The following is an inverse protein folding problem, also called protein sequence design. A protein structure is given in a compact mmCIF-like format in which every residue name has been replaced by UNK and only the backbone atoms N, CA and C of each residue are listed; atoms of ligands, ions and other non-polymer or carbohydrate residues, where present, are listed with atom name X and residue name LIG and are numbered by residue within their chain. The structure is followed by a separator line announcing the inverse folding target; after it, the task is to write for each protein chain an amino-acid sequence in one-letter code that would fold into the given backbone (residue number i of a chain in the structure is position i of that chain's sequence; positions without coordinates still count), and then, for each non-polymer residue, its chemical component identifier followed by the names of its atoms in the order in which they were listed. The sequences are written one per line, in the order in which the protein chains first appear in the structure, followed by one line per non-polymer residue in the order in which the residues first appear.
data_IF_483348646253
#
_entry.id   IF_483348646253
#
_cell.length_a   1.000
_cell.length_b   1.000
_cell.length_c   1.000
_cell.angle_alpha   90.00
_cell.angle_beta   90.00
_cell.angle_gamma   90.00
#
_symmetry.space_group_name_H-M   'P 1'
#
loop_
_entity.id
_entity.type
_entity.pdbx_description
1 polymer ?
#
# COMPACT_ATOMS: atom_id res chain seq x y z
N UNK A 1 19.27 -21.49 -10.65
CA UNK A 1 18.23 -20.76 -10.98
C UNK A 1 17.93 -19.82 -9.87
N UNK A 2 17.80 -18.65 -9.20
CA UNK A 2 17.37 -18.03 -7.94
C UNK A 2 15.99 -18.55 -7.72
N UNK A 3 15.76 -18.57 -6.06
CA UNK A 3 14.57 -19.16 -5.88
C UNK A 3 14.48 -18.39 -5.12
N UNK A 4 13.36 -17.49 -4.80
CA UNK A 4 12.24 -16.58 -4.11
C UNK A 4 10.98 -17.27 -3.90
N UNK A 5 11.32 -17.47 -1.92
CA UNK A 5 9.54 -17.42 -1.40
C UNK A 5 9.01 -16.31 -1.05
N UNK A 6 8.31 -16.16 -1.79
CA UNK A 6 7.58 -14.62 -1.73
C UNK A 6 6.18 -14.79 -1.04
N UNK A 7 5.69 -14.05 0.29
CA UNK A 7 4.16 -13.75 0.57
C UNK A 7 3.43 -12.14 0.39
N UNK A 8 2.14 -12.86 0.10
CA UNK A 8 1.50 -11.46 -0.32
C UNK A 8 1.45 -11.41 -1.66
N UNK A 9 1.87 -12.33 -2.46
CA UNK A 9 1.38 -12.01 -4.44
C UNK A 9 0.10 -11.62 -4.38
N UNK A 10 -0.82 -11.54 -3.96
CA UNK A 10 -1.99 -11.00 -4.35
C UNK A 10 -2.13 -9.73 -3.89
N UNK A 11 -1.08 -9.31 -3.34
CA UNK A 11 -1.61 -7.51 -2.85
C UNK A 11 -0.93 -6.59 -3.79
N UNK A 12 -1.18 -5.47 -3.78
CA UNK A 12 -0.15 -4.56 -4.96
C UNK A 12 1.06 -4.71 -4.80
N UNK A 13 2.26 -4.21 -4.08
CA UNK A 13 3.30 -4.52 -3.89
C UNK A 13 3.72 -6.21 -5.02
N UNK A 14 3.04 -6.94 -4.05
CA UNK A 14 3.55 -8.81 -4.51
C UNK A 14 3.11 -8.73 -5.87
N UNK A 15 2.32 -8.44 -6.33
CA UNK A 15 1.78 -8.58 -7.77
C UNK A 15 3.07 -7.80 -8.70
N UNK A 16 3.02 -6.85 -8.61
CA UNK A 16 3.56 -5.85 -9.02
C UNK A 16 4.87 -6.21 -9.02
N UNK A 17 5.83 -6.74 -8.06
CA UNK A 17 7.20 -7.30 -7.86
C UNK A 17 7.23 -8.29 -8.49
N UNK A 18 6.28 -9.43 -8.41
CA UNK A 18 6.53 -10.65 -9.19
C UNK A 18 6.46 -10.27 -10.53
N UNK A 19 5.39 -9.90 -11.84
CA UNK A 19 5.77 -9.37 -12.60
C UNK A 19 6.64 -9.21 -13.31
N UNK A 20 7.37 -7.82 -12.84
CA UNK A 20 8.56 -7.26 -13.05
C UNK A 20 9.64 -8.08 -12.81
N UNK A 21 9.94 -8.87 -11.67
CA UNK A 21 11.36 -9.56 -11.43
C UNK A 21 10.55 -11.18 -12.71
N UNK A 22 9.65 -11.50 -12.60
CA UNK A 22 9.47 -12.34 -13.69
C UNK A 22 9.90 -12.47 -15.14
N UNK A 23 9.13 -11.09 -15.46
CA UNK A 23 9.42 -11.00 -16.78
C UNK A 23 10.89 -10.43 -16.97
N UNK A 24 11.56 -9.81 -16.30
CA UNK A 24 13.01 -9.23 -16.54
C UNK A 24 14.25 -10.23 -16.77
N UNK A 25 13.80 -11.07 -15.47
CA UNK A 25 15.23 -12.13 -15.48
C UNK A 25 14.39 -13.63 -15.73
N UNK A 26 15.16 -14.23 -16.25
CA UNK A 26 14.49 -15.75 -16.61
C UNK A 26 14.94 -16.53 -15.91
N UNK A 27 15.95 -16.57 -15.10
CA UNK A 27 16.91 -17.17 -14.32
C UNK A 27 15.77 -17.10 -12.72
N UNK A 28 14.59 -16.42 -12.48
CA UNK A 28 14.18 -16.63 -11.09
C UNK A 28 13.01 -17.44 -11.44
N UNK A 29 12.95 -18.24 -10.10
CA UNK A 29 11.43 -18.63 -9.65
C UNK A 29 10.80 -18.19 -8.58
N UNK A 30 9.88 -18.33 -8.21
CA UNK A 30 8.80 -17.93 -7.17
C UNK A 30 8.16 -19.26 -6.38
N UNK A 31 8.13 -19.17 -5.46
CA UNK A 31 7.07 -20.21 -4.54
C UNK A 31 6.45 -19.32 -3.57
N UNK A 32 5.38 -19.28 -3.88
CA UNK A 32 4.55 -18.36 -2.77
C UNK A 32 3.69 -19.12 -1.98
N UNK A 33 2.96 -18.46 -0.71
CA UNK A 33 2.05 -19.18 0.22
C UNK A 33 0.61 -18.07 0.00
N UNK A 34 -0.18 -18.73 -0.63
CA UNK A 34 -1.47 -17.86 -0.92
C UNK A 34 -2.57 -18.89 -0.08
N UNK A 35 -3.86 -17.79 0.69
CA UNK A 35 -4.86 -18.25 0.98
C UNK A 35 -5.92 -18.99 0.17
N UNK A 36 -6.39 -19.76 0.45
CA UNK A 36 -7.97 -19.86 -0.40
C UNK A 36 -9.17 -18.57 -0.33
N UNK A 37 -9.73 -18.72 -0.38
CA UNK A 37 -11.21 -18.17 -0.43
C UNK A 37 -12.18 -18.96 -0.77
N UNK A 38 -13.31 -18.33 -0.74
CA UNK A 38 -14.72 -18.98 -0.46
C UNK A 38 -15.48 -18.99 -2.03
N UNK A 39 -14.51 -18.58 -3.04
CA UNK A 39 -14.56 -19.10 -4.50
C UNK A 39 -13.50 -19.31 -5.53
N UNK A 40 -12.15 -18.96 -4.98
CA UNK A 40 -11.31 -19.77 -5.73
C UNK A 40 -10.01 -20.12 -4.81
N UNK A 41 -9.76 -21.03 -5.38
CA UNK A 41 -8.04 -22.10 -4.27
C UNK A 41 -6.95 -21.20 -4.34
N UNK A 42 -6.36 -21.24 -3.72
CA UNK A 42 -4.99 -20.66 -4.18
C UNK A 42 -4.25 -20.31 -5.44
N UNK A 43 -4.24 -21.83 -6.09
CA UNK A 43 -3.54 -21.21 -7.56
C UNK A 43 -4.95 -20.55 -8.23
N UNK A 44 -5.89 -20.87 -8.44
CA UNK A 44 -6.78 -19.62 -9.18
C UNK A 44 -6.61 -18.00 -9.02
N UNK A 45 -6.33 -18.49 -7.32
CA UNK A 45 -6.60 -16.85 -6.93
C UNK A 45 -4.85 -15.89 -7.58
N UNK A 46 -3.96 -16.62 -7.45
CA UNK A 46 -2.11 -16.44 -7.83
C UNK A 46 -2.51 -16.23 -9.74
N UNK A 47 -3.53 -17.12 -10.55
CA UNK A 47 -3.34 -16.55 -11.64
C UNK A 47 -4.69 -15.86 -11.87
N UNK A 48 -5.67 -15.48 -11.61
CA UNK A 48 -6.13 -14.13 -11.82
C UNK A 48 -5.50 -13.00 -11.39
N UNK A 49 -4.81 -13.09 -10.27
CA UNK A 49 -4.22 -12.05 -9.88
C UNK A 49 -2.62 -11.24 -11.01
N UNK A 50 -2.23 -12.48 -10.85
CA UNK A 50 -0.86 -12.20 -12.54
C UNK A 50 -1.55 -11.47 -13.64
N UNK A 51 -2.45 -12.45 -13.92
CA UNK A 51 -3.65 -11.73 -15.70
C UNK A 51 -4.06 -10.79 -15.54
N UNK A 52 -4.59 -10.18 -14.16
CA UNK A 52 -4.92 -8.91 -13.94
C UNK A 52 -3.66 -7.95 -14.12
N UNK A 53 -2.69 -8.35 -13.20
CA UNK A 53 -1.02 -7.19 -13.14
C UNK A 53 -0.63 -7.12 -14.50
N UNK A 54 -0.41 -8.59 -14.91
CA UNK A 54 0.19 -7.97 -16.50
C UNK A 54 -0.65 -7.10 -17.60
N UNK A 55 -2.20 -6.64 -17.56
CA UNK A 55 -2.94 -6.56 -18.19
C UNK A 55 -2.68 -5.00 -17.91
N UNK A 56 -2.68 -4.67 -16.76
CA UNK A 56 -2.46 -3.21 -15.90
C UNK A 56 -1.20 -2.81 -16.15
N UNK A 57 -0.07 -3.78 -16.36
CA UNK A 57 1.65 -3.02 -16.63
C UNK A 57 1.54 -3.27 -18.16
N UNK A 58 -0.05 -3.08 -18.92
CA UNK A 58 0.25 -3.65 -20.41
C UNK A 58 0.96 -4.87 -21.04
N UNK A 59 1.67 -5.74 -20.64
CA UNK A 59 1.77 -6.72 -21.12
C UNK A 59 1.19 -7.94 -20.84
N UNK A 60 0.16 -8.48 -20.89
CA UNK A 60 -1.15 -9.40 -20.69
C UNK A 60 -0.42 -10.63 -21.69
N UNK A 61 0.24 -10.25 -23.09
CA UNK A 61 0.95 -11.79 -23.38
C UNK A 61 2.05 -12.48 -22.17
N UNK A 62 2.59 -11.97 -21.69
CA UNK A 62 3.28 -12.22 -20.03
C UNK A 62 2.60 -12.90 -19.50
N UNK A 63 1.50 -13.26 -19.57
CA UNK A 63 0.76 -13.49 -17.82
C UNK A 63 1.27 -15.24 -17.83
N UNK A 64 0.79 -16.10 -18.99
CA UNK A 64 1.54 -17.73 -19.19
C UNK A 64 3.03 -17.74 -19.06
N UNK A 65 3.76 -16.93 -19.38
CA UNK A 65 5.51 -17.26 -18.95
C UNK A 65 5.69 -17.17 -17.71
N UNK A 66 5.06 -15.97 -16.90
CA UNK A 66 5.10 -15.75 -15.48
C UNK A 66 4.48 -16.88 -14.60
N UNK A 67 3.09 -16.87 -14.67
CA UNK A 67 2.62 -17.96 -14.31
C UNK A 67 3.49 -19.75 -13.93
N UNK A 68 3.99 -19.80 -15.22
CA UNK A 68 4.98 -21.21 -15.79
C UNK A 68 6.24 -21.09 -14.56
N UNK A 69 6.28 -20.06 -14.12
CA UNK A 69 7.64 -20.16 -12.83
C UNK A 69 7.09 -19.80 -11.38
N UNK A 70 6.16 -19.90 -11.27
CA UNK A 70 5.37 -19.92 -9.80
C UNK A 70 4.62 -20.86 -9.49
N UNK A 71 5.66 -21.45 -8.41
CA UNK A 71 4.75 -22.24 -7.47
C UNK A 71 3.75 -21.82 -6.60
N UNK A 72 2.77 -22.72 -6.07
CA UNK A 72 2.06 -21.93 -5.28
C UNK A 72 1.28 -23.11 -3.98
N UNK A 73 1.92 -22.36 -2.88
CA UNK A 73 1.38 -23.10 -1.45
C UNK A 73 -0.07 -22.60 -1.23
N UNK A 74 -0.69 -23.71 -0.99
CA UNK A 74 -2.34 -23.06 0.07
C UNK A 74 -2.05 -23.42 1.52
N UNK A 75 -2.19 -22.38 2.13
CA UNK A 75 -1.66 -21.87 3.40
C UNK A 75 -1.98 -19.53 3.91
N UNK A 76 -1.48 -20.04 5.00
CA UNK A 76 -1.62 -18.61 5.97
C UNK A 76 -0.17 -18.81 6.86
N UNK A 77 0.02 -17.29 6.44
CA UNK A 77 1.64 -17.01 7.28
C UNK A 77 1.49 -17.50 8.67
N UNK A 78 0.05 -17.21 8.96
CA UNK A 78 -0.32 -17.87 11.08
C UNK A 78 0.07 -19.31 11.17
N UNK A 79 0.09 -20.56 9.76
CA UNK A 79 -0.26 -21.63 10.05
C UNK A 79 1.32 -21.78 10.70
N UNK A 80 1.48 -22.80 11.64
CA UNK A 80 2.90 -23.33 12.21
C UNK A 80 3.17 -24.75 11.41
N UNK A 81 2.82 -24.71 9.84
CA UNK A 81 2.99 -26.17 9.90
C UNK A 81 4.52 -26.00 9.10
N UNK A 82 5.44 -25.79 9.20
CA UNK A 82 6.95 -25.35 8.63
C UNK A 82 7.14 -26.67 8.39
N UNK A 83 7.29 -27.52 9.19
CA UNK A 83 7.62 -29.05 8.46
C UNK A 83 6.95 -29.79 7.33
N UNK A 84 5.86 -29.65 7.30
CA UNK A 84 4.99 -30.15 5.84
C UNK A 84 5.74 -29.04 4.96
N UNK A 85 5.40 -27.60 5.30
CA UNK A 85 6.08 -26.76 4.13
C UNK A 85 7.44 -27.60 3.56
N UNK A 86 8.42 -27.71 4.29
CA UNK A 86 10.27 -28.09 4.24
C UNK A 86 9.71 -29.89 3.58
N UNK A 87 8.77 -30.30 3.46
CA UNK A 87 8.54 -31.87 2.59
C UNK A 87 8.31 -31.19 1.07
N UNK A 88 7.85 -29.82 0.83
CA UNK A 88 7.80 -30.31 -0.78
C UNK A 88 8.81 -30.16 -1.17
N UNK A 89 8.87 -30.65 -2.54
CA UNK A 89 10.18 -30.76 -3.70
C UNK A 89 10.34 -29.10 -3.90
N UNK A 90 9.52 -28.34 -4.47
CA UNK A 90 10.21 -27.22 -4.69
C UNK A 90 10.59 -26.15 -3.37
N UNK A 91 10.17 -26.51 -2.41
CA UNK A 91 10.38 -25.56 -1.38
C UNK A 91 12.60 -25.65 -1.14
N UNK A 92 12.46 -27.30 -1.82
CA UNK A 92 14.54 -27.27 -1.30
C UNK A 92 15.12 -26.02 -2.54
N UNK A 93 16.43 -25.34 -2.09
CA UNK A 93 16.82 -24.50 -2.40
C UNK A 93 16.40 -23.23 -2.63
N UNK A 94 15.84 -22.48 -1.61
CA UNK A 94 15.42 -21.11 -1.43
C UNK A 94 16.44 -20.63 -1.10
N UNK A 95 16.48 -19.11 -2.00
CA UNK A 95 17.77 -18.84 -1.93
C UNK A 95 17.08 -17.36 -1.13
N UNK A 96 15.99 -16.94 -1.13
CA UNK A 96 15.63 -15.58 -1.15
C UNK A 96 14.14 -15.21 -0.58
N UNK A 97 14.07 -15.24 1.04
CA UNK A 97 12.69 -14.62 1.48
C UNK A 97 12.85 -13.18 1.24
N UNK A 98 11.16 -13.24 0.41
CA UNK A 98 10.43 -11.90 0.33
C UNK A 98 9.02 -11.73 1.01
N UNK A 99 9.17 -11.00 2.05
CA UNK A 99 7.78 -10.76 2.86
C UNK A 99 6.84 -9.59 2.74
N UNK A 100 5.98 -9.66 1.65
CA UNK A 100 5.19 -8.66 1.71
C UNK A 100 4.09 -9.34 2.26
N UNK A 101 3.25 -9.99 2.50
CA UNK A 101 2.20 -10.47 3.55
C UNK A 101 1.70 -9.45 4.87
N UNK A 102 0.80 -8.60 4.78
CA UNK A 102 0.34 -8.35 5.38
C UNK A 102 -1.29 -7.75 5.56
N UNK A 103 -2.04 -7.48 6.79
CA UNK A 103 -3.05 -7.03 7.01
C UNK A 103 -3.09 -5.26 7.26
N UNK A 104 -3.56 -4.57 6.39
CA UNK A 104 -3.51 -2.98 6.74
C UNK A 104 -4.68 -2.55 7.02
N UNK A 105 -5.87 -2.81 8.42
CA UNK A 105 -6.73 -2.00 8.78
C UNK A 105 -6.29 -1.52 9.80
N UNK A 106 -6.45 -0.07 9.23
CA UNK A 106 -6.25 1.41 10.33
C UNK A 106 -7.24 1.50 11.30
N UNK A 107 -8.29 1.00 10.86
CA UNK A 107 -9.30 1.09 12.16
C UNK A 107 -9.36 0.23 13.57
N UNK A 108 -10.52 -0.47 14.31
CA UNK A 108 -10.45 -0.99 15.42
C UNK A 108 -10.02 -2.28 14.66
N UNK A 109 -9.46 -3.15 15.92
CA UNK A 109 -8.52 -4.47 15.91
C UNK A 109 -8.82 -5.29 17.07
N UNK A 110 -10.24 -4.84 17.24
CA UNK A 110 -10.45 -5.44 18.72
C UNK A 110 -10.49 -7.26 18.84
N UNK A 111 -10.00 -8.22 17.76
CA UNK A 111 -9.45 -9.53 17.87
C UNK A 111 -8.24 -9.66 18.10
N UNK A 112 -7.55 -8.80 17.44
CA UNK A 112 -6.08 -7.85 17.50
C UNK A 112 -5.52 -9.37 16.12
N UNK A 113 -6.68 -9.32 15.39
CA UNK A 113 -6.52 -9.74 13.92
C UNK A 113 -4.96 -9.21 12.98
N UNK A 114 -5.31 -8.33 12.45
CA UNK A 114 -3.95 -7.23 12.43
C UNK A 114 -2.44 -7.53 12.87
N UNK A 115 -2.54 -6.89 14.31
CA UNK A 115 -1.85 -6.98 14.85
C UNK A 115 -1.22 -8.75 14.48
N UNK A 116 -1.75 -9.98 14.44
CA UNK A 116 -1.37 -11.16 14.51
C UNK A 116 -0.85 -11.43 13.14
N UNK A 117 -1.62 -11.38 12.39
CA UNK A 117 -1.30 -11.04 10.87
C UNK A 117 0.40 -10.61 10.20
N UNK A 118 0.25 -9.47 11.08
CA UNK A 118 1.79 -8.55 10.61
C UNK A 118 2.78 -9.03 11.19
N UNK A 119 2.87 -9.68 12.65
CA UNK A 119 3.56 -9.88 13.73
C UNK A 119 3.83 -11.32 14.10
N UNK A 120 2.69 -12.11 14.68
CA UNK A 120 3.32 -13.12 14.12
C UNK A 120 3.55 -14.17 13.10
N UNK A 121 3.00 -13.64 12.29
CA UNK A 121 3.11 -13.60 10.49
C UNK A 121 4.83 -14.06 10.44
N UNK A 122 4.87 -12.70 10.53
CA UNK A 122 6.74 -12.27 10.48
C UNK A 122 7.59 -13.14 11.03
N UNK A 123 7.00 -13.17 12.00
CA UNK A 123 7.68 -14.33 13.31
C UNK A 123 7.70 -15.97 12.73
N UNK A 124 6.54 -16.25 11.92
CA UNK A 124 6.62 -17.39 11.61
C UNK A 124 7.38 -17.98 10.02
N UNK A 125 7.33 -16.56 9.07
CA UNK A 125 8.34 -16.35 7.82
C UNK A 125 9.63 -16.21 8.51
N UNK A 126 10.04 -16.05 9.67
CA UNK A 126 11.77 -15.72 10.18
C UNK A 126 11.76 -16.84 10.58
N UNK A 127 10.90 -17.66 10.68
CA UNK A 127 11.57 -19.41 11.35
C UNK A 127 11.75 -20.30 10.24
N UNK A 128 10.61 -19.98 9.16
CA UNK A 128 11.12 -21.08 7.92
C UNK A 128 11.62 -20.76 7.22
N UNK A 129 12.28 -19.06 7.16
CA UNK A 129 13.68 -18.51 6.55
C UNK A 129 15.00 -19.18 7.39
N UNK A 130 14.72 -19.42 8.65
CA UNK A 130 15.89 -19.99 9.16
C UNK A 130 15.97 -21.40 8.57
N UNK A 131 14.86 -22.40 9.06
CA UNK A 131 14.93 -23.91 8.26
C UNK A 131 15.56 -23.93 6.68
N UNK A 132 15.00 -23.01 5.92
CA UNK A 132 15.61 -23.03 4.40
C UNK A 132 16.85 -22.43 4.48
N UNK A 133 17.51 -22.11 5.11
CA UNK A 133 19.04 -21.38 5.21
C UNK A 133 19.47 -20.31 4.38
N UNK A 134 17.94 -19.01 4.22
CA UNK A 134 17.88 -18.38 2.98
C UNK A 134 19.01 -17.22 3.45
N UNK A 135 19.43 -17.04 2.32
CA UNK A 135 20.68 -15.83 2.53
C UNK A 135 20.59 -14.33 3.01
N UNK A 136 19.08 -14.27 1.77
CA UNK A 136 18.26 -12.70 2.38
C UNK A 136 17.28 -12.96 2.94
N UNK A 137 16.69 -11.90 3.53
CA UNK A 137 15.51 -11.63 3.85
C UNK A 137 15.02 -9.91 3.20
N UNK A 138 13.91 -10.20 2.62
CA UNK A 138 13.57 -8.76 2.26
C UNK A 138 12.08 -8.44 2.88
N UNK A 139 12.02 -7.50 3.01
CA UNK A 139 10.80 -7.06 3.69
C UNK A 139 9.87 -5.81 3.63
N UNK A 140 8.63 -5.84 3.22
CA UNK A 140 7.75 -4.65 2.77
C UNK A 140 6.92 -4.53 4.14
N UNK A 141 7.89 -3.13 4.89
CA UNK A 141 7.39 -2.53 6.54
C UNK A 141 6.53 -1.55 5.61
N UNK A 142 6.37 -0.02 6.25
CA UNK A 142 5.78 0.95 5.76
C UNK A 142 6.57 2.17 6.61
N UNK A 143 6.47 3.97 6.18
CA UNK A 143 6.85 4.28 6.68
C UNK A 143 6.60 5.13 7.94
N UNK A 144 5.20 4.26 8.05
CA UNK A 144 4.44 4.65 9.07
C UNK A 144 4.69 4.13 10.16
N UNK A 145 5.53 3.15 10.65
CA UNK A 145 6.54 2.79 11.90
C UNK A 145 6.89 3.99 12.82
N UNK A 146 6.87 4.67 12.08
CA UNK A 146 7.54 6.30 12.92
C UNK A 146 6.26 6.43 13.43
N UNK A 147 4.96 5.90 13.66
CA UNK A 147 3.65 6.39 14.35
C UNK A 147 3.14 7.76 14.50
N UNK A 148 3.57 8.21 15.76
CA UNK A 148 3.58 10.05 16.36
C UNK A 148 4.82 10.61 16.38
N UNK A 149 5.41 10.54 15.88
CA UNK A 149 7.19 11.07 15.69
C UNK A 149 6.35 12.64 14.57
N UNK A 150 7.25 13.71 15.71
CA UNK A 150 7.23 14.72 14.74
C UNK A 150 8.67 15.37 14.48
N UNK A 151 8.89 15.93 13.14
CA UNK A 151 10.14 15.94 12.88
C UNK A 151 10.53 15.00 11.34
N UNK A 152 11.70 14.69 11.72
CA UNK A 152 12.54 13.57 10.54
C UNK A 152 12.45 12.07 11.18
N UNK A 153 12.09 11.14 10.76
CA UNK A 153 12.09 9.76 10.63
C UNK A 153 13.10 9.60 9.74
N UNK A 154 14.26 9.01 10.22
CA UNK A 154 15.78 8.56 9.33
C UNK A 154 15.46 6.45 9.01
N UNK A 155 15.98 6.83 8.05
CA UNK A 155 15.62 5.37 7.47
C UNK A 155 16.28 4.50 8.27
N UNK A 156 17.32 4.61 8.92
CA UNK A 156 18.32 3.12 9.73
C UNK A 156 17.72 3.34 11.47
N UNK A 157 16.62 4.02 11.16
CA UNK A 157 15.67 4.57 12.58
C UNK A 157 14.80 3.49 13.24
N UNK A 158 14.35 2.83 14.23
CA UNK A 158 13.12 2.07 14.91
C UNK A 158 12.71 2.47 15.53
N UNK A 159 12.24 3.61 16.30
CA UNK A 159 12.07 4.64 17.59
C UNK A 159 10.47 4.34 17.54
N UNK A 160 10.06 4.04 18.89
CA UNK A 160 9.04 3.53 20.04
C UNK A 160 8.46 5.12 19.89
N UNK A 161 7.31 6.04 19.01
CA UNK A 161 6.62 7.44 19.51
C UNK A 161 5.44 7.42 19.53
N UNK A 162 5.25 6.28 20.05
CA UNK A 162 3.40 5.82 19.56
C UNK A 162 3.25 5.61 18.92
N UNK A 163 1.80 4.84 18.65
CA UNK A 163 1.06 4.53 17.12
C UNK A 163 -0.12 5.07 17.13
N UNK A 164 -0.82 5.39 15.92
CA UNK A 164 -2.54 5.41 15.83
C UNK A 164 -2.76 4.48 15.68
N UNK A 165 -2.74 3.12 15.50
CA UNK A 165 -3.60 1.97 15.52
C UNK A 165 -2.64 0.85 15.73
N UNK A 166 -3.19 -0.25 15.91
CA UNK A 166 -2.82 -1.49 15.51
C UNK A 166 -2.01 -2.04 14.46
N UNK A 167 -2.02 -1.27 13.18
CA UNK A 167 -1.66 -1.85 12.49
C UNK A 167 -0.02 -1.30 12.13
N UNK A 168 0.07 0.17 12.68
CA UNK A 168 1.30 0.55 12.88
C UNK A 168 2.44 0.12 13.45
N UNK A 169 1.48 -0.07 14.81
CA UNK A 169 2.42 -0.92 16.12
C UNK A 169 2.57 -2.54 15.65
N UNK A 170 1.89 -3.39 15.15
CA UNK A 170 2.43 -4.48 14.34
C UNK A 170 3.44 -4.19 13.38
N UNK A 171 3.72 -3.46 12.39
CA UNK A 171 4.73 -3.52 11.16
C UNK A 171 5.73 -2.80 11.85
N UNK A 172 5.96 -2.16 13.03
CA UNK A 172 7.19 -1.52 14.37
C UNK A 172 7.75 -3.11 14.73
N UNK A 173 6.64 -3.49 15.60
CA UNK A 173 7.34 -4.66 16.23
C UNK A 173 7.65 -5.91 15.28
N UNK A 174 6.75 -6.02 13.81
CA UNK A 174 7.40 -7.15 12.95
C UNK A 174 8.92 -6.90 12.18
N UNK A 175 9.22 -5.27 11.96
CA UNK A 175 9.98 -4.85 11.35
C UNK A 175 11.51 -4.77 12.72
N UNK A 176 11.21 -4.99 13.49
CA UNK A 176 12.34 -5.16 14.78
C UNK A 176 12.48 -6.30 14.77
N UNK A 177 11.72 -7.75 14.72
CA UNK A 177 12.08 -8.44 14.24
C UNK A 177 12.30 -9.05 13.24
N UNK A 178 12.69 -8.67 12.25
CA UNK A 178 13.31 -9.08 11.28
C UNK A 178 14.72 -8.18 11.19
N UNK A 179 15.18 -6.88 11.81
CA UNK A 179 16.59 -6.73 12.12
C UNK A 179 17.19 -7.35 13.18
N UNK A 180 16.48 -7.86 14.36
CA UNK A 180 17.24 -9.16 15.09
C UNK A 180 17.16 -10.67 14.50
N UNK A 181 16.74 -10.59 13.17
CA UNK A 181 16.60 -12.23 12.82
C UNK A 181 18.02 -12.66 12.72
N UNK A 182 18.96 -11.97 12.57
CA UNK A 182 20.46 -12.44 11.99
C UNK A 182 21.17 -13.13 10.76
N UNK A 183 19.37 -12.53 9.94
CA UNK A 183 19.63 -12.13 8.48
C UNK A 183 19.97 -10.95 7.85
N UNK A 184 21.07 -11.13 6.65
CA UNK A 184 21.00 -9.90 5.93
C UNK A 184 19.79 -9.53 5.55
N UNK A 185 19.11 -8.06 5.48
CA UNK A 185 17.86 -7.81 5.20
C UNK A 185 18.07 -6.51 4.56
N UNK A 186 16.81 -6.10 3.50
CA UNK A 186 16.73 -5.18 3.46
C UNK A 186 15.04 -5.31 3.68
N UNK A 187 14.46 -3.47 4.09
CA UNK A 187 13.75 -3.11 4.87
C UNK A 187 13.12 -1.79 3.83
N UNK A 188 11.73 -2.33 2.46
CA UNK A 188 11.29 -0.82 2.05
C UNK A 188 9.88 -0.84 3.10
N UNK A 189 10.16 0.70 3.32
CA UNK A 189 8.80 1.53 4.21
C UNK A 189 8.41 2.57 3.17
N UNK A 190 7.15 2.11 2.40
CA UNK A 190 6.40 2.53 1.04
C UNK A 190 5.58 3.73 2.45
N UNK A 191 5.10 5.00 1.98
CA UNK A 191 4.16 6.23 2.59
C UNK A 191 2.33 5.26 1.88
N UNK A 192 1.48 6.41 1.56
CA UNK A 192 0.27 5.91 1.26
C UNK A 192 0.47 5.64 -0.38
N UNK A 193 0.16 4.77 -1.00
CA UNK A 193 0.70 4.05 -2.46
C UNK A 193 -0.79 4.11 -3.21
N UNK A 194 -0.52 4.90 -3.93
CA UNK A 194 -1.63 5.70 -4.96
C UNK A 194 -1.49 4.77 -6.33
N UNK A 195 -2.45 4.94 -6.86
CA UNK A 195 -2.50 5.09 -8.79
C UNK A 195 -1.03 5.83 -9.23
N UNK A 196 -0.73 4.99 -10.44
CA UNK A 196 0.50 5.62 -11.34
C UNK A 196 0.64 6.82 -11.37
N UNK A 197 1.40 7.42 -11.79
CA UNK A 197 1.99 8.40 -11.84
C UNK A 197 1.64 9.40 -13.54
N UNK A 198 1.56 8.52 -14.13
CA UNK A 198 1.21 9.03 -15.42
C UNK A 198 -0.17 8.49 -15.92
N UNK A 199 -1.27 7.99 -15.29
CA UNK A 199 -2.63 8.10 -15.47
C UNK A 199 -3.19 7.66 -14.69
N UNK A 200 -3.01 7.42 -13.17
CA UNK A 200 -4.06 7.73 -12.11
C UNK A 200 -4.30 6.29 -11.85
N UNK A 201 -3.99 5.09 -12.57
CA UNK A 201 -4.79 4.25 -12.28
C UNK A 201 -4.07 3.07 -11.40
N UNK A 202 -4.91 2.70 -10.43
CA UNK A 202 -4.62 1.88 -9.39
C UNK A 202 -5.61 -0.32 -9.47
N UNK A 203 -4.68 -1.14 -9.79
CA UNK A 203 -5.43 -1.81 -9.20
C UNK A 203 -6.28 -2.36 -8.42
N UNK A 204 -5.89 -1.74 -6.87
CA UNK A 204 -6.18 -2.18 -5.74
C UNK A 204 -6.66 -0.83 -5.25
N UNK A 205 -7.19 -0.24 -4.77
CA UNK A 205 -7.17 1.02 -4.43
C UNK A 205 -6.93 0.60 -2.56
N UNK A 206 -6.66 1.75 -2.43
CA UNK A 206 -6.35 0.98 -0.61
C UNK A 206 -7.13 3.02 0.03
N UNK A 207 -6.87 2.57 1.70
CA UNK A 207 -7.58 3.66 2.43
C UNK A 207 -7.84 4.77 1.95
N UNK A 208 -6.97 5.51 1.04
CA UNK A 208 -7.15 7.08 0.44
C UNK A 208 -8.32 6.89 -0.19
N UNK A 209 -8.83 5.88 -1.02
CA UNK A 209 -9.99 6.35 -1.91
C UNK A 209 -11.23 5.79 -1.22
N UNK A 210 -11.26 5.57 0.25
CA UNK A 210 -12.49 5.66 0.62
C UNK A 210 -13.28 6.50 0.98
N UNK A 211 -12.65 8.05 1.03
CA UNK A 211 -13.10 8.82 1.23
C UNK A 211 -13.52 9.74 0.02
N UNK A 212 -13.33 9.50 -1.46
CA UNK A 212 -13.61 9.74 -2.34
C UNK A 212 -15.09 9.02 -2.85
N UNK A 213 -14.60 7.26 -2.48
CA UNK A 213 -16.11 6.99 -2.68
C UNK A 213 -17.30 6.86 -1.87
N UNK A 214 -17.09 7.19 -0.86
CA UNK A 214 -17.73 7.87 0.15
C UNK A 214 -18.36 8.97 -0.34
N UNK A 215 -18.13 10.11 -0.31
CA UNK A 215 -17.85 11.65 -0.88
C UNK A 215 -19.13 11.26 -1.83
N UNK A 216 -18.98 10.33 -3.05
CA UNK A 216 -19.49 10.48 -4.52
C UNK A 216 -20.54 9.84 -4.06
N UNK A 217 -20.61 8.88 -3.39
CA UNK A 217 -22.24 8.40 -2.88
C UNK A 217 -23.05 9.46 -2.49
N UNK A 218 -22.91 9.68 -1.23
CA UNK A 218 -23.22 11.13 -0.67
C UNK A 218 -23.73 12.10 -1.69
N UNK A 219 -22.79 12.60 -2.70
CA UNK A 219 -23.52 13.49 -3.96
C UNK A 219 -24.57 12.89 -4.66
N UNK A 220 -24.33 11.25 -4.87
CA UNK A 220 -25.33 10.82 -5.95
C UNK A 220 -26.69 10.81 -4.77
N UNK A 221 -26.38 9.96 -4.36
CA UNK A 221 -27.81 10.28 -2.99
C UNK A 221 -28.51 11.78 -2.53
N UNK A 222 -27.83 13.01 -2.69
CA UNK A 222 -28.41 14.31 -2.28
C UNK A 222 -29.21 14.84 -3.97
N UNK A 223 -27.73 14.67 -5.02
CA UNK A 223 -28.80 14.53 -6.03
C UNK A 223 -29.95 14.26 -6.60
N UNK A 224 -30.40 12.31 -6.21
CA UNK A 224 -31.33 12.17 -6.60
C UNK A 224 -32.43 12.36 -5.79
N UNK A 225 -32.16 13.03 -4.24
CA UNK A 225 -32.93 13.61 -3.32
C UNK A 225 -33.44 14.84 -3.88
N UNK A 226 -33.05 15.82 -4.51
CA UNK A 226 -33.38 17.00 -4.33
C UNK A 226 -33.68 17.54 -6.11
N UNK A 227 -33.44 16.38 -7.08
CA UNK A 227 -33.87 15.97 -8.59
C UNK A 227 -32.71 17.58 -9.16
N UNK A 228 -31.49 17.23 -8.70
CA UNK A 228 -30.01 18.02 -9.77
C UNK A 228 -29.48 16.90 -10.51
N UNK A 229 -28.63 17.45 -11.69
CA UNK A 229 -28.09 17.32 -12.38
C UNK A 229 -26.70 16.72 -11.60
N UNK A 230 -26.30 15.47 -11.35
CA UNK A 230 -24.90 15.42 -10.76
C UNK A 230 -23.59 16.04 -11.09
N UNK A 231 -23.88 16.22 -12.15
CA UNK A 231 -22.69 17.34 -12.87
C UNK A 231 -22.79 18.42 -12.72
N UNK A 232 -23.38 19.00 -12.09
CA UNK A 232 -23.41 20.56 -11.54
C UNK A 232 -23.10 20.99 -10.31
N UNK A 233 -22.35 21.95 -9.77
CA UNK A 233 -21.91 22.35 -8.59
C UNK A 233 -23.08 22.42 -7.65
N UNK A 234 -23.00 21.44 -6.92
CA UNK A 234 -23.86 21.40 -5.33
C UNK A 234 -22.56 22.01 -3.83
N UNK A 235 -23.78 22.98 -3.58
CA UNK A 235 -23.46 23.32 -1.83
C UNK A 235 -23.14 22.42 -1.12
N UNK A 236 -22.07 21.63 -0.44
CA UNK A 236 -22.23 21.02 0.66
C UNK A 236 -21.09 21.00 1.79
N UNK A 237 -22.19 21.56 3.14
CA UNK A 237 -20.52 22.04 3.82
C UNK A 237 -19.98 20.65 4.18
N UNK A 238 -18.77 20.67 4.01
CA UNK A 238 -17.90 19.75 4.43
C UNK A 238 -16.68 20.16 5.55
N UNK A 239 -16.53 20.31 6.52
CA UNK A 239 -15.23 20.78 7.07
C UNK A 239 -14.18 19.45 7.54
N UNK A 240 -13.16 19.58 6.85
CA UNK A 240 -12.37 18.50 7.55
C UNK A 240 -11.20 19.28 8.77
N UNK A 241 -11.25 18.48 9.76
CA UNK A 241 -10.90 19.17 11.22
C UNK A 241 -9.49 18.46 10.64
N UNK A 242 -8.00 19.77 10.94
CA UNK A 242 -6.81 19.05 11.02
C UNK A 242 -6.10 20.49 11.17
N UNK A 243 -4.85 20.13 11.33
CA UNK A 243 -3.48 21.32 11.98
C UNK A 243 -3.15 21.91 10.40
N UNK A 244 -2.86 23.16 10.58
CA UNK A 244 -2.93 23.99 9.42
C UNK A 244 -1.08 22.84 8.56
N UNK A 245 -0.45 22.52 8.87
CA UNK A 245 0.97 22.29 9.02
C UNK A 245 1.12 20.78 8.29
N UNK A 246 0.35 20.35 7.60
CA UNK A 246 0.23 18.98 7.52
C UNK A 246 0.58 18.36 6.20
N UNK A 247 1.85 17.50 6.30
CA UNK A 247 2.56 16.44 5.39
C UNK A 247 1.32 14.85 5.28
N UNK A 248 1.15 15.60 3.98
CA UNK A 248 0.65 13.50 3.28
C UNK A 248 1.61 13.24 2.26
N UNK A 249 2.22 12.03 2.52
CA UNK A 249 3.24 11.53 1.69
C UNK A 249 2.21 10.58 0.91
N UNK A 250 2.19 11.02 -0.45
CA UNK A 250 1.77 10.05 -1.24
C UNK A 250 2.63 9.17 -2.32
N UNK A 251 2.56 7.95 -2.59
CA UNK A 251 3.62 7.92 -3.59
C UNK A 251 3.06 6.58 -4.70
N UNK A 252 3.34 7.28 -5.98
CA UNK A 252 2.87 6.23 -7.01
C UNK A 252 3.17 4.84 -7.15
N UNK A 253 2.28 3.64 -7.35
CA UNK A 253 2.47 2.55 -7.53
C UNK A 253 3.75 1.99 -7.77
N UNK A 254 3.74 2.84 -9.41
CA UNK A 254 4.46 2.41 -10.85
C UNK A 254 6.14 3.04 -9.67
N UNK A 255 6.07 3.64 -9.20
CA UNK A 255 7.93 4.48 -8.16
C UNK A 255 7.84 3.39 -7.76
N UNK A 256 7.06 2.76 -6.95
CA UNK A 256 6.85 1.72 -5.45
C UNK A 256 7.70 0.39 -5.79
N UNK A 257 7.06 -0.14 -7.41
CA UNK A 257 7.33 -1.09 -8.09
C UNK A 257 8.76 -0.86 -8.48
N UNK A 258 9.19 0.27 -8.68
CA UNK A 258 10.61 0.64 -9.54
C UNK A 258 11.57 0.55 -9.01
N UNK A 259 11.73 1.23 -8.16
CA UNK A 259 12.15 1.33 -6.30
C UNK A 259 12.53 -0.25 -6.13
N UNK A 260 11.12 -0.73 -5.42
CA UNK A 260 11.94 -2.30 -4.76
C UNK A 260 12.70 -3.45 -5.83
N UNK A 261 12.12 -2.97 -7.01
CA UNK A 261 13.00 -4.11 -7.98
C UNK A 261 14.11 -3.39 -8.20
N UNK A 262 14.43 -2.35 -8.37
CA UNK A 262 15.88 -1.86 -8.43
C UNK A 262 16.48 -2.08 -7.40
N UNK A 263 16.15 -1.27 -5.76
CA UNK A 263 17.15 -2.22 -4.76
C UNK A 263 17.07 -3.73 -4.29
N UNK A 264 16.04 -4.51 -4.96
CA UNK A 264 16.25 -6.63 -4.72
C UNK A 264 17.69 -6.13 -5.30
N UNK A 265 18.37 -5.78 -6.53
CA UNK A 265 19.41 -6.24 -7.31
C UNK A 265 20.42 -5.46 -6.60
N UNK A 266 20.31 -4.83 -5.67
CA UNK A 266 21.20 -4.31 -4.76
C UNK A 266 22.22 -4.85 -3.71
N UNK A 267 23.45 -5.27 -3.35
CA UNK A 267 23.79 -6.23 -1.76
C UNK A 267 22.94 -4.98 -1.00
N UNK A 268 22.59 -6.86 -0.35
CA UNK A 268 21.79 -6.63 1.06
C UNK A 268 23.01 -6.53 2.34
N UNK A 269 22.68 -5.16 2.75
CA UNK A 269 23.57 -4.60 3.44
C UNK A 269 23.01 -4.05 4.89
N UNK A 270 22.11 -4.40 5.75
CA UNK A 270 21.51 -4.32 6.25
C UNK A 270 20.69 -2.81 6.32
N UNK A 271 20.19 -2.25 4.94
CA UNK A 271 19.84 -0.78 5.10
C UNK A 271 18.13 -1.22 4.82
N UNK A 272 17.50 0.17 5.59
CA UNK A 272 15.90 0.47 5.15
C UNK A 272 15.98 1.69 3.92
N UNK A 273 14.54 1.32 3.33
CA UNK A 273 14.25 2.47 2.44
C UNK A 273 13.05 3.11 2.75
N UNK A 274 13.24 4.28 2.70
CA UNK A 274 11.70 5.23 2.58
C UNK A 274 11.17 5.36 0.90
N UNK A 275 10.49 4.86 0.87
CA UNK A 275 9.38 4.65 -0.50
C UNK A 275 8.51 6.14 -0.06
N UNK A 276 9.02 7.19 -0.02
CA UNK A 276 8.09 8.27 0.42
C UNK A 276 7.70 9.71 -0.89
N UNK A 277 8.75 9.97 -1.64
CA UNK A 277 8.87 10.65 -2.16
C UNK A 277 9.22 12.29 -1.73
N UNK A 278 9.47 13.07 -2.32
CA UNK A 278 9.77 14.14 -1.71
C UNK A 278 8.73 15.68 -1.64
N UNK A 279 7.84 15.44 -2.24
CA UNK A 279 6.75 16.05 -2.21
C UNK A 279 5.35 15.91 -1.26
N UNK A 280 5.62 16.32 -0.46
CA UNK A 280 3.98 15.88 0.49
C UNK A 280 2.91 17.18 -0.10
N UNK A 281 1.60 16.61 0.26
CA UNK A 281 0.35 17.15 -0.27
C UNK A 281 -0.25 17.61 0.66
N UNK A 282 -0.80 18.81 1.14
CA UNK A 282 -1.49 19.31 2.03
C UNK A 282 -3.13 18.81 2.02
N UNK A 283 -3.72 19.20 3.18
CA UNK A 283 -5.43 18.69 3.41
C UNK A 283 -6.02 19.60 2.39
N UNK A 284 -5.76 20.45 2.23
CA UNK A 284 -5.91 21.61 1.64
C UNK A 284 -5.97 21.66 0.21
N UNK A 285 -5.10 20.91 -0.53
CA UNK A 285 -4.62 20.33 -1.55
C UNK A 285 -5.78 19.37 -1.86
N UNK A 286 -6.11 18.27 -0.70
CA UNK A 286 -7.09 17.61 -1.01
C UNK A 286 -7.87 18.02 -1.04
N UNK A 287 -8.53 18.36 -0.52
CA UNK A 287 -9.77 19.04 0.19
C UNK A 287 -10.59 19.84 -1.02
N UNK A 288 -9.44 20.78 -1.95
CA UNK A 288 -9.74 21.14 -2.66
C UNK A 288 -10.23 20.52 -4.34
N UNK A 289 -9.23 19.49 -4.30
CA UNK A 289 -8.87 18.04 -5.66
C UNK A 289 -10.43 17.62 -5.49
N UNK A 290 -10.93 16.99 -4.33
CA UNK A 290 -12.02 16.65 -3.94
C UNK A 290 -13.15 17.26 -4.37
N UNK A 291 -13.11 18.72 -3.82
CA UNK A 291 -13.90 19.21 -4.55
C UNK A 291 -14.67 20.00 -5.99
N UNK A 292 -13.49 20.05 -6.39
CA UNK A 292 -13.16 20.13 -7.88
C UNK A 292 -13.65 18.99 -8.50
N UNK A 293 -13.07 17.65 -8.09
CA UNK A 293 -13.24 16.52 -8.96
C UNK A 293 -15.14 15.80 -8.81
N UNK A 294 -15.34 16.10 -7.74
CA UNK A 294 -16.86 15.89 -7.30
C UNK A 294 -17.65 16.89 -7.57
N UNK A 295 -17.38 18.16 -8.14
CA UNK A 295 -18.26 19.46 -8.12
C UNK A 295 -18.66 19.83 -6.95
N UNK A 296 -18.32 19.54 -5.49
CA UNK A 296 -19.10 20.03 -4.31
C UNK A 296 -18.29 21.58 -4.11
N UNK A 297 -19.35 22.60 -3.62
CA UNK A 297 -19.02 23.69 -3.30
C UNK A 297 -18.72 23.49 -1.45
N UNK A 298 -18.14 24.38 -1.21
CA UNK A 298 -18.34 24.28 0.85
C UNK A 298 -17.32 23.07 1.14
N UNK A 299 -15.95 22.18 0.54
CA UNK A 299 -15.62 21.77 1.29
C UNK A 299 -13.94 22.55 1.92
N UNK A 300 -13.94 22.57 2.72
CA UNK A 300 -12.96 23.44 3.88
C UNK A 300 -12.15 22.61 4.54
N UNK A 301 -10.67 23.03 5.30
CA UNK A 301 -10.02 22.52 6.02
C UNK A 301 -9.82 23.29 7.37
N UNK A 302 -10.45 22.98 8.69
CA UNK A 302 -10.23 24.14 9.94
C UNK A 302 -9.61 23.08 11.05
N UNK A 303 -9.51 24.12 11.49
CA UNK A 303 -8.45 23.54 13.13
C UNK A 303 -9.61 22.98 14.29
N UNK A 304 -10.83 23.38 14.22
CA UNK A 304 -11.83 23.02 14.94
C UNK A 304 -12.96 23.48 14.52
N UNK A 305 -14.16 22.74 14.57
CA UNK A 305 -15.67 23.02 14.59
C UNK A 305 -16.45 22.30 15.65
N UNK A 306 -17.01 23.20 16.08
CA UNK A 306 -17.62 22.29 17.21
C UNK A 306 -19.24 22.52 16.88
N UNK A 307 -19.77 22.96 15.73
CA UNK A 307 -20.95 22.99 15.44
C UNK A 307 -21.16 22.00 14.02
N UNK A 308 -20.96 20.54 13.82
CA UNK A 308 -20.64 19.84 13.00
C UNK A 308 -22.16 19.43 12.58
N UNK A 309 -22.68 19.72 11.44
CA UNK A 309 -23.61 18.84 10.82
C UNK A 309 -23.70 17.46 10.78
N UNK A 310 -24.76 16.85 10.59
CA UNK A 310 -25.03 15.34 10.78
C UNK A 310 -24.23 14.68 9.53
N UNK A 311 -24.06 15.34 8.43
CA UNK A 311 -22.96 14.62 7.47
C UNK A 311 -21.76 14.72 7.88
N UNK A 312 -21.72 15.88 8.23
CA UNK A 312 -19.87 15.87 8.47
C UNK A 312 -19.56 14.77 9.85
N UNK A 313 -20.65 15.11 10.33
CA UNK A 313 -20.45 13.48 12.09
C UNK A 313 -20.50 12.36 11.21
N UNK A 314 -21.41 11.88 9.90
CA UNK A 314 -21.30 10.65 9.21
C UNK A 314 -20.12 10.41 8.74
N UNK A 315 -19.37 11.39 7.46
CA UNK A 315 -17.92 11.46 6.60
C UNK A 315 -16.82 11.43 8.06
N UNK A 316 -16.82 11.86 9.07
CA UNK A 316 -16.00 11.92 10.01
C UNK A 316 -15.52 10.30 10.95
N UNK A 317 -16.63 10.14 11.63
CA UNK A 317 -16.85 8.66 11.39
C UNK A 317 -16.22 7.74 10.44
N UNK A 318 -16.77 7.72 9.01
CA UNK A 318 -16.27 6.97 7.94
C UNK A 318 -14.85 7.19 7.83
N UNK A 319 -13.85 7.89 8.34
CA UNK A 319 -12.47 8.61 7.82
C UNK A 319 -11.94 8.83 9.15
N UNK A 320 -12.72 7.91 10.34
CA UNK A 320 -11.89 8.92 11.49
C UNK A 320 -10.57 7.92 11.58
N UNK A 321 -10.14 6.52 10.90
CA UNK A 321 -9.11 6.24 11.13
C UNK A 321 -8.13 6.67 10.13
N UNK A 322 -8.50 7.53 9.43
CA UNK A 322 -7.58 8.10 8.91
C UNK A 322 -7.13 9.49 8.56
N UNK A 323 -7.38 10.03 10.11
CA UNK A 323 -7.11 11.57 10.00
C UNK A 323 -5.95 11.33 10.94
N UNK A 324 -6.01 10.63 11.28
CA UNK A 324 -4.23 10.72 11.96
C UNK A 324 -2.91 10.87 10.69
N UNK A 325 -3.24 10.21 9.86
CA UNK A 325 -2.63 10.63 8.33
C UNK A 325 -2.04 11.88 8.26
N UNK A 326 -3.70 12.52 8.14
CA UNK A 326 -3.82 13.71 7.60
C UNK A 326 -3.34 14.81 8.66
N UNK A 327 -2.92 14.59 9.88
CA UNK A 327 -2.47 15.44 11.27
C UNK A 327 -1.12 15.32 11.17
N UNK A 328 -0.23 14.90 10.10
CA UNK A 328 1.03 13.55 10.45
C UNK A 328 2.21 15.25 10.35
N UNK A 329 3.04 15.18 10.98
CA UNK A 329 3.91 16.25 11.13
C UNK A 329 5.41 15.58 10.65
N UNK A 330 5.36 14.58 10.49
CA UNK A 330 6.62 13.78 10.06
C UNK A 330 7.48 13.90 8.71
N UNK A 331 8.68 14.25 8.79
CA UNK A 331 9.69 14.06 7.35
C UNK A 331 10.17 13.26 7.19
N UNK A 332 10.17 12.46 6.34
CA UNK A 332 11.40 10.61 6.25
C UNK A 332 12.16 11.24 5.26
N UNK A 333 13.36 10.90 5.77
CA UNK A 333 14.51 10.80 5.25
C UNK A 333 14.56 9.74 4.12
N UNK A 334 14.93 10.34 3.65
CA UNK A 334 15.36 9.22 1.81
C UNK A 334 16.97 9.10 1.65
N UNK A 335 17.94 9.34 2.46
CA UNK A 335 19.52 9.64 2.28
C UNK A 335 19.76 7.69 1.82
N UNK A 336 19.40 6.72 2.15
CA UNK A 336 19.55 5.59 1.71
C UNK A 336 18.96 4.98 0.60
N UNK A 337 17.97 5.34 -0.18
CA UNK A 337 17.50 5.60 -1.35
C UNK A 337 18.28 6.50 -2.37
N UNK A 338 18.65 7.61 -1.95
CA UNK A 338 19.36 8.50 -3.36
C UNK A 338 20.87 7.90 -3.06
N UNK A 339 21.49 7.21 -2.00
CA UNK A 339 22.61 6.59 -2.25
C UNK A 339 22.95 5.42 -3.12
N UNK A 340 21.66 4.59 -2.84
CA UNK A 340 21.52 3.45 -3.81
C UNK A 340 20.99 3.74 -5.18
N UNK A 341 20.06 4.47 -5.70
CA UNK A 341 19.43 5.15 -7.08
C UNK A 341 19.74 6.66 -7.62
N UNK A 342 20.25 7.53 -6.66
CA UNK A 342 20.87 8.55 -6.96
C UNK A 342 19.44 9.46 -7.04
N UNK A 343 19.67 10.66 -6.97
CA UNK A 343 18.38 11.51 -6.49
C UNK A 343 17.61 11.95 -7.40
N UNK A 344 17.67 11.87 -9.07
CA UNK A 344 17.04 11.61 -9.75
C UNK A 344 15.73 10.28 -9.84
N UNK A 345 16.30 9.72 -9.31
CA UNK A 345 15.42 8.90 -8.84
C UNK A 345 14.14 9.18 -8.15
N UNK A 346 14.32 9.89 -7.00
CA UNK A 346 13.44 10.81 -5.96
C UNK A 346 12.80 11.78 -6.65
N UNK A 347 12.79 12.36 -7.52
CA UNK A 347 13.38 13.86 -8.30
C UNK A 347 11.68 13.92 -8.98
N UNK A 348 10.71 13.02 -8.68
CA UNK A 348 9.62 13.03 -9.26
C UNK A 348 8.37 13.92 -8.31
N UNK A 349 7.50 14.68 -9.08
CA UNK A 349 6.84 15.72 -8.24
C UNK A 349 5.73 15.01 -8.34
N UNK A 350 4.74 15.31 -7.12
CA UNK A 350 3.42 14.94 -7.00
C UNK A 350 2.16 15.96 -6.69
N UNK A 351 1.78 16.68 -7.62
CA UNK A 351 1.22 18.05 -7.38
C UNK A 351 -0.39 18.08 -7.46
N UNK A 352 -1.07 18.84 -7.19
CA UNK A 352 -2.45 18.92 -7.93
C UNK A 352 -2.97 18.70 -8.76
N UNK A 353 -2.35 18.51 -10.07
CA UNK A 353 -3.33 17.78 -11.11
C UNK A 353 -2.88 16.40 -11.20
N UNK A 354 -1.67 15.95 -10.48
CA UNK A 354 -1.43 14.48 -10.52
C UNK A 354 -2.55 13.82 -9.32
N UNK A 355 -3.09 14.66 -8.23
CA UNK A 355 -3.54 14.32 -7.20
C UNK A 355 -5.44 14.18 -7.99
N UNK A 356 -5.59 15.18 -8.75
CA UNK A 356 -6.96 15.53 -9.95
C UNK A 356 -6.69 14.01 -10.82
N UNK A 357 -6.15 14.09 -11.34
CA UNK A 357 -5.60 12.52 -12.18
C UNK A 357 -6.08 11.48 -11.37
N UNK A 358 -5.14 11.02 -10.32
CA UNK A 358 -6.01 9.74 -9.44
C UNK A 358 -7.10 9.80 -9.12
N UNK A 359 -7.90 10.80 -8.40
CA UNK A 359 -9.12 10.62 -7.65
C UNK A 359 -10.24 10.65 -8.89
N UNK A 360 -10.11 11.56 -10.64
CA UNK A 360 -11.00 11.37 -11.38
C UNK A 360 -10.69 9.81 -12.24
N UNK A 361 -9.90 8.88 -12.06
CA UNK A 361 -9.39 7.67 -12.94
C UNK A 361 -9.88 6.72 -12.13
N UNK A 362 -10.12 6.92 -10.26
CA UNK A 362 -10.67 5.81 -9.58
C UNK A 362 -12.05 6.20 -10.00
N UNK A 363 -12.44 7.21 -9.58
CA UNK A 363 -13.68 6.79 -9.76
C UNK A 363 -14.88 6.51 -10.84
N UNK A 364 -13.58 6.77 -12.06
CA UNK A 364 -13.98 5.59 -13.40
C UNK A 364 -14.05 4.51 -13.38
N UNK A 365 -13.30 3.86 -13.28
CA UNK A 365 -12.84 2.89 -12.71
C UNK A 365 -13.43 1.71 -11.96
N UNK A 366 -13.81 2.74 -10.43
CA UNK A 366 -14.31 1.86 -9.99
C UNK A 366 -16.35 1.71 -9.27
N UNK A 367 -16.58 3.00 -10.28
CA UNK A 367 -17.91 3.19 -10.68
C UNK A 367 -18.15 3.38 -11.92
N UNK A 368 -18.18 2.22 -12.49
CA UNK A 368 -17.95 2.25 -13.87
C UNK A 368 -19.76 2.51 -15.38
N UNK A 369 -20.32 1.72 -13.59
CA UNK A 369 -22.19 1.95 -13.82
C UNK A 369 -22.78 3.27 -13.74
N UNK A 370 -21.97 4.41 -13.29
CA UNK A 370 -22.44 5.80 -13.00
C UNK A 370 -21.62 6.75 -13.64
N UNK A 371 -22.64 6.93 -15.15
CA UNK A 371 -22.78 7.74 -15.88
C UNK A 371 -21.94 9.10 -15.74
N UNK A 372 -22.38 9.56 -14.52
CA UNK A 372 -21.96 11.29 -14.58
C UNK A 372 -20.70 10.88 -13.76
N UNK A 373 -19.89 10.12 -13.48
CA UNK A 373 -18.97 9.87 -13.32
C UNK A 373 -17.74 9.46 -14.53
N UNK A 374 -18.30 8.97 -15.33
CA UNK A 374 -17.47 8.42 -16.36
C UNK A 374 -17.47 9.77 -17.16
N UNK A 375 -17.97 10.97 -17.28
CA UNK A 375 -17.76 12.50 -17.73
C UNK A 375 -16.80 13.20 -16.80
N UNK A 376 -16.42 12.64 -15.87
CA UNK A 376 -15.45 13.71 -15.28
C UNK A 376 -14.12 13.99 -16.24
#
# INVERSE_FOLDING_TARGET
MTKIFLTGMTGLVGSAFTTTILSDKKDYRIVTLCRPNSAFSARERIESVIREQCAFDHVPERADEVLSRIDVIEGNVLDGNIDELMQLDFMQDVDIMFHCAADVNLGKDADKRTYNINYQGTKNMIELAKRLNVREFHYVSTAYVAGKKIGVAKEDELVDSGFNNNYEMSKFNAEGLVRNSGFKYTIYRPSIIVGRLSDGKVRRPLAFYRILEFLAKVKKHQCSKHNLDPLDWMDMQIRFQTFPSERIYFVPIDYVQQAICKLFFKPVCNKTYHLTGNSPVSVHSIAKNIGDTLRIKGISVVDKADDLTPDEKLIGRMIGDLLPYYSSQITFDQSNVIDALGEEFIAWNFDDEHLGIIMKQFLKSFFPNVEWLQKL
#
